data_IF_382859857060
#
_entry.id   IF_382859857060
#
_cell.length_a   1.000
_cell.length_b   1.000
_cell.length_c   1.000
_cell.angle_alpha   90.00
_cell.angle_beta   90.00
_cell.angle_gamma   90.00
#
_symmetry.space_group_name_H-M   'P 1'
#
loop_
_entity.id
_entity.type
_entity.pdbx_description
1 polymer ?
#
# COMPACT_ATOMS: atom_id res chain seq x y z
N UNK A 1 2.63 -19.80 3.39
CA UNK A 1 2.56 -18.17 3.89
C UNK A 1 2.72 -17.20 2.38
N UNK A 2 1.94 -16.47 2.20
CA UNK A 2 1.74 -16.08 0.78
C UNK A 2 2.62 -14.92 1.35
N UNK A 3 4.52 -14.91 1.21
CA UNK A 3 5.26 -14.33 1.32
C UNK A 3 5.88 -13.26 -0.09
N UNK A 4 4.65 -13.17 -0.63
CA UNK A 4 4.63 -12.55 -2.20
C UNK A 4 3.58 -11.02 -2.10
N UNK A 5 3.61 -10.75 -1.22
CA UNK A 5 1.98 -9.59 -0.57
C UNK A 5 3.75 -8.03 0.01
N UNK A 6 3.14 -7.50 -0.49
CA UNK A 6 3.70 -6.07 0.11
C UNK A 6 2.90 -5.97 1.58
N UNK A 7 4.25 -5.34 2.33
CA UNK A 7 3.67 -5.25 3.54
C UNK A 7 4.16 -3.96 4.42
N UNK A 8 4.15 -3.13 5.50
CA UNK A 8 4.56 -2.26 5.91
C UNK A 8 5.81 -2.89 7.13
N UNK A 9 6.78 -2.13 7.63
CA UNK A 9 7.67 -2.25 8.21
C UNK A 9 6.78 -1.71 9.34
N UNK A 10 8.09 -1.78 10.70
CA UNK A 10 7.24 -0.90 11.84
C UNK A 10 7.16 0.44 11.70
N UNK A 11 8.67 0.86 11.60
CA UNK A 11 8.44 2.74 10.44
C UNK A 11 7.99 2.98 10.04
N UNK A 12 6.73 2.05 9.08
CA UNK A 12 5.96 2.56 8.45
C UNK A 12 6.05 2.66 6.67
N UNK A 13 7.41 1.83 6.57
CA UNK A 13 8.12 1.71 5.05
C UNK A 13 7.20 0.61 4.29
N UNK A 14 6.93 1.11 3.20
CA UNK A 14 5.95 0.20 2.41
C UNK A 14 7.32 -0.48 1.76
N UNK A 15 7.27 -1.90 2.04
CA UNK A 15 8.40 -3.17 1.49
C UNK A 15 7.22 -3.93 0.42
N UNK A 16 7.55 -3.13 -1.02
CA UNK A 16 7.06 -4.68 -2.03
C UNK A 16 8.25 -5.59 -2.33
N UNK A 17 8.15 -6.90 -2.28
CA UNK A 17 9.39 -7.92 -2.59
C UNK A 17 9.20 -8.35 -4.16
N UNK A 18 10.47 -8.25 -4.57
CA UNK A 18 10.52 -7.93 -5.71
C UNK A 18 9.77 -9.79 -6.08
N UNK A 19 9.44 -10.79 -5.68
CA UNK A 19 9.08 -11.85 -6.14
C UNK A 19 7.60 -12.16 -5.93
N UNK A 20 6.85 -10.55 -5.31
CA UNK A 20 5.33 -10.15 -6.19
C UNK A 20 4.93 -10.64 -7.04
N UNK A 21 4.63 -11.45 -7.91
CA UNK A 21 4.06 -11.94 -9.22
C UNK A 21 2.88 -10.64 -9.20
N UNK A 22 2.12 -10.52 -8.38
CA UNK A 22 0.80 -9.12 -8.87
C UNK A 22 2.03 -8.01 -9.00
N UNK A 23 1.85 -7.73 -10.19
CA UNK A 23 2.18 -6.85 -11.03
C UNK A 23 1.35 -5.47 -10.39
N UNK A 24 0.02 -5.73 -9.71
CA UNK A 24 -0.63 -4.86 -9.48
C UNK A 24 -0.08 -3.77 -7.92
N UNK A 25 0.73 -4.36 -7.43
CA UNK A 25 1.47 -3.76 -6.50
C UNK A 25 2.66 -2.72 -6.47
N UNK A 26 3.27 -2.45 -8.23
CA UNK A 26 3.76 -1.68 -8.97
C UNK A 26 3.53 -0.67 -9.43
N UNK A 27 3.15 0.50 -8.17
CA UNK A 27 2.16 1.42 -8.45
C UNK A 27 3.14 2.67 -9.29
N UNK A 28 4.39 2.45 -9.28
CA UNK A 28 5.21 2.62 -10.67
C UNK A 28 5.15 2.04 -11.83
N UNK A 29 4.00 1.70 -12.15
CA UNK A 29 3.83 0.37 -13.80
C UNK A 29 2.58 1.15 -14.29
N UNK A 30 2.37 1.04 -15.54
CA UNK A 30 0.79 1.74 -15.43
C UNK A 30 0.04 0.78 -15.74
N UNK A 31 0.09 -0.33 -15.21
CA UNK A 31 -0.95 -1.77 -15.32
C UNK A 31 -0.47 -1.91 -13.50
N UNK A 32 -0.29 -1.02 -12.53
CA UNK A 32 -0.25 -0.91 -11.13
C UNK A 32 -1.54 -0.30 -10.64
N UNK A 33 -2.44 -0.50 -9.06
CA UNK A 33 -2.97 -0.31 -8.62
C UNK A 33 -2.86 1.30 -8.01
N UNK A 34 -3.60 2.27 -8.07
CA UNK A 34 -2.83 3.59 -7.04
C UNK A 34 -2.59 3.35 -5.97
N UNK A 35 -1.52 4.28 -5.56
CA UNK A 35 -1.01 4.48 -4.05
C UNK A 35 -1.71 3.94 -3.05
N UNK A 36 -2.93 4.83 -3.15
CA UNK A 36 -4.05 4.92 -2.20
C UNK A 36 -4.84 3.09 -2.12
N UNK A 37 -4.62 2.53 -3.01
CA UNK A 37 -5.57 1.63 -3.51
C UNK A 37 -4.88 0.47 -2.25
N UNK A 38 -3.74 0.44 -2.68
CA UNK A 38 -2.33 -0.63 -2.11
C UNK A 38 -2.45 -0.33 -0.36
N UNK A 39 -2.26 1.45 -0.06
CA UNK A 39 -1.84 1.70 1.32
C UNK A 39 -3.44 1.29 2.07
N UNK A 40 -4.50 1.55 0.95
CA UNK A 40 -5.43 1.07 2.09
C UNK A 40 -5.77 -0.75 2.34
N UNK A 41 -5.59 -1.15 1.14
CA UNK A 41 -5.40 -2.74 1.14
C UNK A 41 -4.67 -3.44 2.65
N UNK A 42 -3.29 -2.41 2.39
CA UNK A 42 -2.32 -2.76 3.41
C UNK A 42 -3.10 -2.10 4.85
N UNK A 43 -3.70 -1.95 5.22
CA UNK A 43 -4.41 -0.84 6.28
C UNK A 43 -3.48 -0.15 6.55
N UNK A 44 -2.75 1.07 5.86
CA UNK A 44 -1.79 1.88 6.43
C UNK A 44 -2.45 2.96 7.05
N UNK A 45 -1.62 3.01 8.68
CA UNK A 45 -1.63 4.09 9.23
C UNK A 45 -1.23 5.68 8.52
N UNK A 46 -2.80 6.68 9.37
CA UNK A 46 -2.74 7.85 8.85
C UNK A 46 -0.90 8.35 8.45
N UNK A 47 -0.54 8.06 9.28
CA UNK A 47 1.24 8.74 8.96
C UNK A 47 2.19 8.15 7.50
N UNK A 48 1.79 6.81 7.35
CA UNK A 48 2.37 6.49 6.41
C UNK A 48 1.70 6.69 5.07
N UNK A 49 0.54 7.18 5.44
CA UNK A 49 -0.73 7.63 3.79
C UNK A 49 -0.17 8.93 3.74
N UNK A 50 -0.06 9.53 4.69
CA UNK A 50 0.53 11.21 4.83
C UNK A 50 2.11 11.32 4.17
N UNK A 51 2.86 10.40 4.44
CA UNK A 51 4.23 10.21 4.10
C UNK A 51 3.72 9.80 2.09
N UNK A 52 3.17 8.90 2.06
CA UNK A 52 3.17 8.14 0.48
C UNK A 52 2.01 8.77 -0.57
N UNK A 53 1.17 9.51 0.00
CA UNK A 53 0.50 10.59 -0.26
C UNK A 53 -0.60 11.87 -0.11
N UNK A 54 -0.37 12.78 -0.80
CA UNK A 54 -1.78 13.91 -0.13
C UNK A 54 -3.09 14.12 -0.23
N UNK A 55 -3.22 13.10 -0.60
CA UNK A 55 -4.80 12.91 -0.28
C UNK A 55 -5.08 12.66 0.94
N UNK A 56 -6.74 12.92 1.39
CA UNK A 56 -7.06 12.66 2.40
C UNK A 56 -7.20 11.20 2.81
N UNK A 57 -6.84 10.83 3.62
CA UNK A 57 -7.16 9.15 4.11
C UNK A 57 -8.78 8.59 4.48
N UNK A 58 -8.70 7.61 3.61
CA UNK A 58 -10.24 7.08 3.48
C UNK A 58 -10.61 6.70 4.93
N UNK A 59 -11.25 7.38 5.44
CA UNK A 59 -11.94 6.95 6.78
C UNK A 59 -12.46 5.37 6.69
N UNK A 60 -12.12 4.49 7.45
CA UNK A 60 -12.89 3.73 7.10
C UNK A 60 -14.15 3.31 7.64
N UNK A 61 -15.05 3.02 6.47
CA UNK A 61 -16.56 3.39 6.35
C UNK A 61 -16.84 2.63 7.73
N UNK A 62 -17.15 2.96 8.87
CA UNK A 62 -17.91 2.16 9.79
C UNK A 62 -19.29 2.53 8.72
N UNK A 63 -20.04 1.37 8.18
CA UNK A 63 -21.01 0.78 7.43
C UNK A 63 -21.91 -0.37 8.16
#
# INVERSE_FOLDING_TARGET
MDDKKPYFTDDGTLVIPFECTDHAYKYWKQEGKAMKDILTELHASPEVWANYTHEKYPEPDES
#
